data_IF_911589106609
#
_entry.id   IF_911589106609
#
_cell.length_a   1.000
_cell.length_b   1.000
_cell.length_c   1.000
_cell.angle_alpha   90.00
_cell.angle_beta   90.00
_cell.angle_gamma   90.00
#
_symmetry.space_group_name_H-M   'P 1'
#
loop_
_entity.id
_entity.type
_entity.pdbx_description
1 polymer ?
#
# COMPACT_ATOMS: atom_id res chain seq x y z
N UNK A 1 23.51 -2.44 -1.37
CA UNK A 1 23.38 -3.22 -0.29
C UNK A 1 21.72 -4.10 0.11
N UNK A 2 21.63 -3.95 1.28
CA UNK A 2 20.04 -4.23 1.40
C UNK A 2 19.13 -2.45 1.37
N UNK A 3 18.18 -2.70 1.00
CA UNK A 3 17.99 -0.79 0.44
C UNK A 3 16.51 -1.63 0.98
N UNK A 4 15.58 -0.05 1.50
CA UNK A 4 14.06 -0.03 1.55
C UNK A 4 13.57 -0.61 -0.38
N UNK A 5 12.02 -0.72 0.27
CA UNK A 5 11.58 -1.46 -0.98
C UNK A 5 11.14 -0.33 -1.79
N UNK A 6 11.02 -0.55 -3.17
CA UNK A 6 10.01 0.57 -4.09
C UNK A 6 9.18 0.57 -4.11
N UNK A 7 8.43 1.31 -4.61
CA UNK A 7 7.17 1.67 -4.65
C UNK A 7 6.28 0.47 -5.01
N UNK A 8 4.83 -0.14 -4.44
CA UNK A 8 3.95 -1.06 -4.96
C UNK A 8 3.76 -0.71 -6.79
N UNK A 9 3.62 -2.10 -7.07
CA UNK A 9 2.29 -1.41 -8.76
C UNK A 9 1.48 -2.31 -8.64
N UNK A 10 0.48 -1.69 -9.66
CA UNK A 10 -0.85 -2.30 -9.84
C UNK A 10 -1.70 -2.26 -8.97
N UNK A 11 -1.65 -0.62 -8.50
CA UNK A 11 -2.74 -0.56 -7.50
C UNK A 11 -4.45 -0.20 -7.56
N UNK A 12 -4.93 -1.62 -7.32
CA UNK A 12 -6.08 -1.24 -8.09
C UNK A 12 -7.13 -1.06 -7.19
N UNK A 13 -8.30 -0.12 -7.63
CA UNK A 13 -9.60 -0.07 -6.34
C UNK A 13 -10.82 -1.07 -7.03
N UNK A 14 -11.56 -1.40 -6.49
CA UNK A 14 -12.71 -2.23 -6.74
C UNK A 14 -13.88 -1.93 -5.44
N UNK A 15 -14.95 -1.56 -6.31
CA UNK A 15 -16.06 -1.36 -5.21
C UNK A 15 -16.73 -2.78 -4.68
N UNK A 16 -16.73 -3.39 -3.18
CA UNK A 16 -17.75 -4.44 -3.10
C UNK A 16 -18.58 -3.46 -1.91
N UNK A 17 -19.99 -3.51 -2.53
CA UNK A 17 -21.00 -2.81 -1.73
C UNK A 17 -20.24 -1.57 -1.49
N UNK A 18 -20.78 -1.03 -0.28
CA UNK A 18 -20.21 0.13 -0.09
C UNK A 18 -18.66 0.54 0.26
N UNK A 19 -17.81 -0.72 0.23
CA UNK A 19 -16.25 -0.78 0.66
C UNK A 19 -15.61 -1.07 -0.26
N UNK A 20 -14.15 -0.86 -0.14
CA UNK A 20 -13.74 -0.58 -1.12
C UNK A 20 -12.38 -1.82 -0.97
N UNK A 21 -12.38 -2.63 -1.81
CA UNK A 21 -11.17 -3.44 -2.19
C UNK A 21 -10.13 -2.61 -2.76
N UNK A 22 -9.05 -2.94 -2.32
CA UNK A 22 -7.74 -1.92 -2.71
C UNK A 22 -6.49 -3.48 -3.06
N UNK A 23 -5.91 -3.73 -4.21
CA UNK A 23 -5.21 -4.77 -4.66
C UNK A 23 -3.80 -4.14 -5.06
N UNK A 24 -2.62 -4.43 -4.63
CA UNK A 24 -1.41 -4.12 -5.29
C UNK A 24 -0.64 -4.99 -5.61
N UNK A 25 0.53 -4.86 -6.52
CA UNK A 25 1.78 -6.31 -6.34
C UNK A 25 3.08 -6.34 -5.16
N UNK A 26 3.55 -6.51 -4.87
CA UNK A 26 4.80 -5.97 -4.12
C UNK A 26 5.75 -5.83 -4.89
N UNK A 27 7.02 -4.73 -4.37
CA UNK A 27 7.97 -4.42 -5.01
C UNK A 27 8.92 -5.96 -5.11
N UNK A 28 10.14 -6.28 -5.86
CA UNK A 28 10.90 -7.21 -5.96
C UNK A 28 12.47 -6.65 -5.76
N UNK A 29 12.01 -5.20 -5.68
CA UNK A 29 13.76 -3.92 -6.06
C UNK A 29 13.80 -2.79 -4.75
N UNK A 30 15.11 -2.85 -4.39
CA UNK A 30 15.03 -1.56 -3.54
C UNK A 30 14.88 -0.63 -4.23
N UNK A 31 14.77 0.65 -3.56
CA UNK A 31 14.51 1.96 -4.90
C UNK A 31 15.92 2.55 -5.50
N UNK A 32 16.88 2.16 -4.66
CA UNK A 32 18.49 2.91 -5.18
C UNK A 32 18.98 1.64 -5.82
N UNK A 33 17.97 0.28 -5.91
CA UNK A 33 18.43 -0.57 -7.48
C UNK A 33 19.39 -1.55 -6.07
N UNK A 34 19.48 -1.58 -4.82
CA UNK A 34 19.64 -2.62 -3.78
C UNK A 34 18.72 -3.74 -4.06
N UNK A 35 19.12 -4.86 -2.74
CA UNK A 35 18.25 -5.82 -2.42
C UNK A 35 17.60 -5.79 -1.76
N UNK A 36 15.99 -6.34 -1.81
CA UNK A 36 14.92 -6.49 -0.68
C UNK A 36 14.71 -7.83 -0.45
N UNK A 37 13.98 -8.31 0.68
CA UNK A 37 13.45 -9.62 0.95
C UNK A 37 11.52 -8.91 1.23
N UNK A 38 11.46 -9.54 -0.22
CA UNK A 38 9.78 -9.30 -0.44
C UNK A 38 9.04 -9.78 0.11
N UNK A 39 9.38 -10.88 1.15
CA UNK A 39 8.66 -11.56 2.11
C UNK A 39 8.48 -10.81 3.41
N UNK A 40 8.99 -9.84 3.72
CA UNK A 40 9.35 -9.08 4.94
C UNK A 40 9.53 -7.80 4.66
N UNK A 41 8.35 -7.31 3.39
CA UNK A 41 7.55 -6.16 3.17
C UNK A 41 5.78 -6.36 3.58
N UNK A 42 5.92 -4.98 4.24
CA UNK A 42 5.17 -5.05 4.69
C UNK A 42 4.11 -3.36 3.91
N UNK A 43 2.96 -3.50 4.55
CA UNK A 43 2.37 -2.00 4.02
C UNK A 43 1.57 -1.52 4.79
N UNK A 44 1.32 0.37 4.73
CA UNK A 44 0.06 0.99 5.25
C UNK A 44 -0.49 1.53 4.24
N UNK A 45 -2.03 1.76 4.24
CA UNK A 45 -2.58 2.71 3.06
C UNK A 45 -3.48 3.80 4.11
N UNK A 46 -3.17 4.99 3.17
CA UNK A 46 -3.65 6.13 3.37
C UNK A 46 -5.10 6.67 2.66
N UNK A 47 -6.15 6.36 2.69
CA UNK A 47 -7.60 7.54 2.36
C UNK A 47 -7.12 8.84 1.81
N UNK A 48 -7.11 9.12 0.69
CA UNK A 48 -7.41 10.47 0.54
C UNK A 48 -8.84 10.72 0.10
N UNK A 49 -9.92 12.49 -0.28
CA UNK A 49 -9.11 13.32 0.59
C UNK A 49 -8.72 13.48 2.18
N UNK A 50 -9.43 12.42 2.99
CA UNK A 50 -9.57 12.83 4.32
C UNK A 50 -8.04 12.30 5.20
N UNK A 51 -7.51 12.12 4.61
CA UNK A 51 -5.98 11.53 5.08
C UNK A 51 -6.02 10.57 5.72
N UNK A 52 -6.93 9.33 5.66
CA UNK A 52 -7.38 8.62 7.05
C UNK A 52 -5.69 7.73 6.82
N UNK A 53 -5.08 7.30 7.66
CA UNK A 53 -4.59 5.61 8.05
C UNK A 53 -5.56 4.89 8.36
N UNK A 54 -5.99 3.81 6.97
CA UNK A 54 -7.29 3.03 7.15
C UNK A 54 -6.30 1.53 7.01
N UNK A 55 -5.13 1.36 7.16
CA UNK A 55 -4.37 0.20 7.71
C UNK A 55 -3.10 0.40 7.49
N UNK A 56 -2.22 -0.29 8.75
CA UNK A 56 -0.75 -0.27 8.59
C UNK A 56 0.02 -1.68 9.23
N UNK A 57 0.99 -1.92 8.78
CA UNK A 57 1.95 -2.91 9.17
C UNK A 57 1.22 -4.34 8.46
N UNK A 58 0.77 -4.01 7.11
CA UNK A 58 0.06 -5.41 6.92
C UNK A 58 1.16 -6.61 5.93
N UNK A 59 1.17 -7.77 6.19
CA UNK A 59 1.70 -8.63 5.03
C UNK A 59 1.17 -9.23 4.04
N UNK A 60 -0.25 -8.28 3.84
CA UNK A 60 -1.07 -8.97 2.57
C UNK A 60 -0.85 -8.09 1.70
N UNK A 61 -1.14 -8.02 0.36
CA UNK A 61 -1.27 -7.86 -1.17
C UNK A 61 -3.29 -7.28 -1.57
N UNK A 62 -3.64 -7.42 -0.11
CA UNK A 62 -5.31 -6.72 -0.16
C UNK A 62 -5.73 -6.27 0.91
N UNK A 63 -6.63 -5.24 0.61
CA UNK A 63 -7.16 -4.89 1.91
C UNK A 63 -8.78 -4.07 1.40
N UNK A 64 -9.42 -4.32 2.52
CA UNK A 64 -10.71 -3.59 2.31
C UNK A 64 -11.14 -3.00 3.54
N UNK A 65 -11.26 -1.55 2.69
CA UNK A 65 -11.89 -0.21 3.50
C UNK A 65 -13.16 -0.29 3.82
N UNK A 66 -13.76 -0.84 5.06
CA UNK A 66 -15.18 -0.41 5.50
C UNK A 66 -15.29 0.78 6.12
N UNK A 67 -14.64 1.73 6.06
CA UNK A 67 -14.66 2.74 7.24
C UNK A 67 -15.07 4.38 6.08
N UNK A 68 -14.97 4.12 5.25
CA UNK A 68 -15.80 4.79 4.24
C UNK A 68 -16.98 6.14 4.81
N UNK A 69 -16.94 7.29 4.74
CA UNK A 69 -17.33 7.83 5.71
C UNK A 69 -19.23 8.33 4.92
N UNK A 70 -18.87 8.02 3.80
CA UNK A 70 -20.13 8.79 2.49
C UNK A 70 -19.76 8.55 1.13
N UNK A 71 -20.64 8.18 0.17
CA UNK A 71 -20.35 8.25 -1.10
C UNK A 71 -19.45 9.42 -1.73
N UNK A 72 -18.14 8.89 -2.62
CA UNK A 72 -17.25 10.29 -2.93
C UNK A 72 -16.56 9.33 -3.90
N UNK A 73 -15.14 10.05 -4.93
CA UNK A 73 -14.52 10.08 -4.97
C UNK A 73 -12.79 9.77 -4.08
N UNK A 74 -12.60 8.57 -4.07
CA UNK A 74 -11.60 8.26 -3.07
C UNK A 74 -9.98 7.73 -4.06
N UNK A 75 -9.02 8.20 -3.42
CA UNK A 75 -7.80 7.49 -3.52
C UNK A 75 -7.27 6.91 -2.48
N UNK A 76 -6.64 5.65 -2.88
CA UNK A 76 -5.38 5.32 -1.83
C UNK A 76 -4.13 4.73 -2.14
N UNK A 77 -3.15 5.46 -1.28
CA UNK A 77 -2.41 5.67 -1.62
C UNK A 77 -1.50 4.35 -1.01
N UNK A 78 -0.88 3.44 -1.75
CA UNK A 78 -0.21 2.41 -0.47
C UNK A 78 1.34 2.38 -0.63
N UNK A 79 1.50 2.42 0.48
CA UNK A 79 3.30 2.61 0.99
C UNK A 79 3.82 0.92 1.20
N UNK A 80 5.29 0.55 0.53
CA UNK A 80 6.06 -0.34 1.18
C UNK A 80 6.65 0.09 2.26
N UNK A 81 7.45 -0.77 2.87
CA UNK A 81 7.95 -0.95 4.05
C UNK A 81 9.06 -2.45 4.10
N UNK A 82 9.91 -2.18 5.05
CA UNK A 82 10.84 -2.89 5.83
C UNK A 82 11.43 -2.33 6.82
N UNK A 83 12.38 -3.57 7.19
CA UNK A 83 13.16 -2.97 8.23
C UNK A 83 14.69 -1.95 7.80
N UNK A 84 14.73 -1.47 6.59
CA UNK A 84 15.70 -0.63 6.47
C UNK A 84 14.65 0.65 6.18
N UNK A 85 13.43 1.14 6.62
CA UNK A 85 12.60 1.75 6.82
C UNK A 85 11.75 1.64 5.83
N UNK A 86 10.69 3.08 5.45
CA UNK A 86 9.77 3.50 4.91
C UNK A 86 10.46 3.62 3.84
N UNK A 87 9.66 3.07 2.11
CA UNK A 87 9.84 2.90 0.78
C UNK A 87 8.91 3.92 -0.03
N UNK A 88 9.11 3.32 -1.29
CA UNK A 88 8.06 3.84 -2.70
C UNK A 88 7.05 3.74 -1.98
N UNK A 89 5.95 3.92 -2.55
CA UNK A 89 4.23 4.09 -2.54
C UNK A 89 3.53 4.63 -3.57
N UNK A 90 2.58 4.26 -4.41
CA UNK A 90 1.55 4.15 -5.51
C UNK A 90 0.32 4.51 -4.96
N UNK A 91 -0.66 5.00 -5.91
CA UNK A 91 -1.68 5.81 -5.82
C UNK A 91 -2.64 4.48 -6.90
#
# INVERSE_FOLDING_TARGET
GKDIPESPTNVLLLMVGNDAKITWNAPVTGHNGGYIVPENTTYSIIRMPDETEVATNLNALEYIDNSIPSPGNYLYIVTAHNEEGEGGNAP
#
